data_IF_303863380461
#
_entry.id   IF_303863380461
#
_cell.length_a   1.000
_cell.length_b   1.000
_cell.length_c   1.000
_cell.angle_alpha   90.00
_cell.angle_beta   90.00
_cell.angle_gamma   90.00
#
_symmetry.space_group_name_H-M   'P 1'
#
loop_
_entity.id
_entity.type
_entity.pdbx_description
1 polymer ?
#
# COMPACT_ATOMS: atom_id res chain seq x y z
N UNK A 1 63.09 -28.53 -4.22
CA UNK A 1 63.20 -30.14 -4.16
C UNK A 1 62.78 -30.42 -2.88
N UNK A 2 61.85 -30.51 -2.10
CA UNK A 2 61.32 -32.40 -2.58
C UNK A 2 59.56 -32.13 -2.89
N UNK A 3 59.04 -33.29 -3.22
CA UNK A 3 57.64 -33.66 -3.77
C UNK A 3 56.82 -33.52 -3.04
N UNK A 4 55.66 -33.87 -3.43
CA UNK A 4 54.11 -34.56 -2.56
C UNK A 4 54.02 -36.05 -2.53
N UNK A 5 53.23 -36.22 -1.05
CA UNK A 5 52.64 -37.77 -1.11
C UNK A 5 51.47 -37.47 0.19
N UNK A 6 50.06 -37.31 -0.26
CA UNK A 6 48.67 -37.46 0.24
C UNK A 6 48.52 -39.02 0.49
N UNK A 7 48.15 -38.97 1.55
CA UNK A 7 48.00 -40.62 2.13
C UNK A 7 46.19 -40.69 2.87
N UNK A 8 45.28 -41.06 2.13
CA UNK A 8 43.69 -41.30 2.19
C UNK A 8 43.90 -42.80 3.17
N UNK A 9 43.04 -42.78 4.31
CA UNK A 9 42.41 -43.77 5.40
C UNK A 9 41.38 -43.87 5.52
N UNK A 10 40.94 -44.88 4.74
CA UNK A 10 39.23 -44.67 4.88
C UNK A 10 38.79 -46.29 6.30
N UNK A 11 37.64 -46.07 7.70
CA UNK A 11 37.05 -46.83 8.12
C UNK A 11 36.24 -46.64 7.17
N UNK A 12 35.53 -47.84 7.24
CA UNK A 12 34.25 -48.83 7.11
C UNK A 12 33.46 -49.05 8.54
N UNK A 13 32.87 -48.62 9.12
CA UNK A 13 31.81 -48.60 9.99
C UNK A 13 30.56 -49.50 9.37
N UNK A 14 30.44 -50.55 9.31
CA UNK A 14 29.50 -51.57 8.78
C UNK A 14 28.50 -51.43 9.56
N UNK A 15 27.09 -50.49 9.68
CA UNK A 15 25.95 -50.48 10.44
C UNK A 15 24.94 -51.29 9.07
N UNK A 16 24.45 -52.52 9.68
CA UNK A 16 23.13 -53.16 8.75
C UNK A 16 21.88 -52.17 8.67
N UNK A 17 21.43 -51.56 7.32
CA UNK A 17 19.75 -51.80 8.01
C UNK A 17 18.60 -52.60 8.37
N UNK A 18 17.98 -52.15 9.65
CA UNK A 18 17.11 -53.10 10.22
C UNK A 18 16.01 -52.10 9.38
N UNK A 19 14.85 -52.80 7.74
CA UNK A 19 14.27 -52.50 8.20
C UNK A 19 12.88 -51.38 9.22
N UNK A 20 12.67 -50.47 8.15
CA UNK A 20 11.35 -49.83 8.18
C UNK A 20 10.21 -50.34 8.14
N UNK A 21 9.50 -50.46 9.12
CA UNK A 21 8.22 -51.31 8.98
C UNK A 21 7.31 -49.88 7.83
N UNK A 22 6.48 -50.29 6.56
CA UNK A 22 6.02 -49.91 5.19
C UNK A 22 4.81 -50.35 6.20
N UNK A 23 4.12 -49.01 7.06
CA UNK A 23 2.66 -48.58 7.33
C UNK A 23 1.61 -48.39 5.83
N UNK A 24 1.31 -49.57 5.67
CA UNK A 24 0.25 -49.14 4.85
C UNK A 24 -0.58 -48.40 5.03
N UNK A 25 -1.07 -47.83 3.74
CA UNK A 25 -2.03 -46.69 3.66
C UNK A 25 -3.56 -47.69 3.48
N UNK A 26 -4.30 -47.37 4.98
CA UNK A 26 -5.33 -48.26 4.46
C UNK A 26 -6.52 -46.81 3.80
N UNK A 27 -6.83 -46.77 2.79
CA UNK A 27 -7.45 -46.30 2.29
C UNK A 27 -8.50 -46.77 2.27
N UNK A 28 -9.60 -46.43 2.75
CA UNK A 28 -10.98 -47.25 3.16
C UNK A 28 -11.39 -46.45 2.28
N UNK A 29 -12.07 -47.58 0.93
CA UNK A 29 -13.27 -47.76 -0.09
C UNK A 29 -14.26 -47.95 0.55
N UNK A 30 -15.22 -46.28 0.94
CA UNK A 30 -16.32 -46.24 0.97
C UNK A 30 -17.28 -46.61 0.02
N UNK A 31 -17.71 -47.89 -0.76
CA UNK A 31 -18.45 -48.16 -1.78
C UNK A 31 -20.00 -46.84 -1.48
N UNK A 32 -19.71 -46.08 -3.23
CA UNK A 32 -21.08 -45.90 -3.38
C UNK A 32 -21.91 -46.43 -3.83
N UNK A 33 -22.89 -46.52 -2.98
CA UNK A 33 -24.97 -46.50 -3.03
C UNK A 33 -25.16 -45.30 -2.97
N UNK A 34 -25.71 -45.67 -4.42
CA UNK A 34 -27.05 -44.48 -5.12
C UNK A 34 -26.97 -43.11 -4.67
N UNK A 35 -26.54 -42.66 -5.83
CA UNK A 35 -26.88 -40.91 -5.91
C UNK A 35 -28.38 -40.47 -6.19
N UNK A 36 -28.87 -40.27 -5.08
CA UNK A 36 -30.02 -39.14 -4.74
C UNK A 36 -28.87 -37.79 -4.57
N UNK A 37 -28.64 -37.15 -5.93
CA UNK A 37 -27.80 -35.96 -5.89
C UNK A 37 -29.02 -34.97 -4.77
N UNK A 38 -27.60 -35.00 -3.97
CA UNK A 38 -27.98 -34.15 -2.27
C UNK A 38 -27.97 -32.75 -2.67
N UNK A 39 -28.87 -31.95 -3.66
CA UNK A 39 -28.21 -30.33 -3.57
C UNK A 39 -28.22 -29.71 -2.49
N UNK A 40 -27.31 -28.61 -1.99
CA UNK A 40 -27.15 -28.21 -0.81
C UNK A 40 -28.02 -26.78 -0.74
N UNK A 41 -28.54 -26.69 0.12
CA UNK A 41 -29.39 -25.66 0.82
C UNK A 41 -28.94 -24.48 0.55
N UNK A 42 -29.75 -23.24 -0.24
CA UNK A 42 -29.13 -22.07 -0.14
C UNK A 42 -29.65 -20.78 0.61
N UNK A 43 -30.56 -21.49 1.67
CA UNK A 43 -31.68 -20.44 2.06
C UNK A 43 -32.36 -20.94 3.02
N UNK A 44 -32.41 -20.76 4.46
CA UNK A 44 -33.04 -21.04 5.37
C UNK A 44 -34.65 -22.00 6.11
N UNK A 45 -35.38 -21.34 4.99
CA UNK A 45 -36.05 -21.94 4.25
C UNK A 45 -36.31 -23.59 3.69
N UNK A 46 -35.25 -23.62 3.10
CA UNK A 46 -34.79 -24.95 2.49
C UNK A 46 -34.53 -25.72 3.44
N UNK A 47 -33.44 -25.35 4.54
CA UNK A 47 -32.79 -26.56 5.57
C UNK A 47 -33.84 -26.73 6.01
N UNK A 48 -35.10 -25.95 6.34
CA UNK A 48 -36.35 -26.54 7.11
C UNK A 48 -36.97 -27.70 6.56
N UNK A 49 -36.87 -27.20 5.53
CA UNK A 49 -38.16 -28.01 4.92
C UNK A 49 -36.91 -29.48 4.46
N UNK A 50 -36.07 -29.36 4.12
CA UNK A 50 -35.06 -30.91 4.54
C UNK A 50 -35.04 -31.40 5.65
N UNK A 51 -34.71 -30.91 6.63
CA UNK A 51 -34.98 -31.36 8.01
C UNK A 51 -36.18 -32.15 8.27
N UNK A 52 -37.15 -31.18 7.88
CA UNK A 52 -38.83 -31.93 8.25
C UNK A 52 -38.73 -33.25 7.26
N UNK A 53 -38.10 -33.02 6.23
CA UNK A 53 -38.34 -34.52 4.88
C UNK A 53 -37.56 -35.45 5.43
N UNK A 54 -35.84 -35.13 6.08
CA UNK A 54 -35.28 -35.99 6.38
C UNK A 54 -36.11 -37.24 7.47
N UNK A 55 -35.63 -38.20 7.19
CA UNK A 55 -36.44 -39.51 8.32
C UNK A 55 -35.66 -40.57 9.22
N UNK A 56 -34.44 -39.70 8.56
CA UNK A 56 -32.95 -40.46 9.75
C UNK A 56 -31.98 -39.62 9.94
N UNK A 57 -31.29 -39.82 10.86
CA UNK A 57 -30.82 -38.71 11.51
C UNK A 57 -29.00 -38.63 11.05
N UNK A 58 -29.25 -39.64 9.71
CA UNK A 58 -27.60 -39.51 9.14
C UNK A 58 -27.96 -38.31 8.31
N UNK A 59 -29.33 -38.64 7.63
CA UNK A 59 -29.72 -36.91 6.56
C UNK A 59 -29.61 -35.74 7.10
N UNK A 60 -29.76 -35.67 8.39
CA UNK A 60 -29.67 -34.68 9.03
C UNK A 60 -28.49 -33.64 9.56
N UNK A 61 -27.50 -34.77 9.79
CA UNK A 61 -26.01 -34.98 9.91
C UNK A 61 -25.42 -34.23 8.75
N UNK A 62 -25.95 -35.08 7.57
CA UNK A 62 -24.90 -34.60 6.35
C UNK A 62 -25.80 -33.11 5.65
N UNK A 63 -27.13 -32.80 6.51
CA UNK A 63 -27.42 -31.34 5.89
C UNK A 63 -26.92 -30.79 6.57
N UNK A 64 -26.45 -30.76 7.94
CA UNK A 64 -25.91 -29.88 8.79
C UNK A 64 -24.15 -29.72 8.42
N UNK A 65 -23.67 -30.79 7.85
CA UNK A 65 -22.03 -30.93 7.42
C UNK A 65 -21.99 -29.74 6.81
N UNK A 66 -23.16 -30.11 5.59
CA UNK A 66 -22.82 -28.95 4.51
C UNK A 66 -22.96 -27.45 4.39
N UNK A 67 -23.95 -27.67 5.31
CA UNK A 67 -24.03 -25.93 6.25
C UNK A 67 -22.58 -25.60 6.92
N UNK A 68 -21.94 -26.35 7.80
CA UNK A 68 -21.06 -25.68 8.97
C UNK A 68 -19.80 -25.59 7.37
N UNK A 69 -19.74 -26.87 6.27
CA UNK A 69 -18.87 -26.29 5.26
C UNK A 69 -18.98 -25.53 4.69
N UNK A 70 -20.07 -24.62 4.45
CA UNK A 70 -20.34 -23.38 3.42
C UNK A 70 -20.15 -22.52 4.53
N UNK A 71 -20.33 -22.35 5.46
CA UNK A 71 -20.40 -21.00 6.18
C UNK A 71 -18.76 -21.06 6.84
N UNK A 72 -17.66 -22.18 6.86
CA UNK A 72 -16.80 -22.01 6.86
C UNK A 72 -15.71 -21.64 5.16
N UNK A 73 -16.88 -22.28 4.74
CA UNK A 73 -15.99 -21.55 3.11
C UNK A 73 -16.36 -19.85 3.11
N UNK A 74 -17.08 -19.46 3.15
CA UNK A 74 -18.09 -18.04 3.56
C UNK A 74 -16.72 -16.82 4.35
N UNK A 75 -16.82 -17.78 5.46
CA UNK A 75 -16.07 -17.49 6.48
C UNK A 75 -14.69 -17.15 6.15
N UNK A 76 -13.66 -18.26 5.23
CA UNK A 76 -12.80 -18.03 4.51
C UNK A 76 -12.42 -16.88 3.54
N UNK A 77 -14.13 -16.69 2.54
CA UNK A 77 -14.01 -15.84 1.15
C UNK A 77 -14.06 -14.54 2.18
N UNK A 78 -15.02 -14.51 3.47
CA UNK A 78 -15.01 -12.79 3.96
C UNK A 78 -13.88 -12.31 4.46
N UNK A 79 -12.76 -14.09 5.33
CA UNK A 79 -11.47 -13.17 5.57
C UNK A 79 -10.57 -13.34 4.54
N UNK A 80 -10.46 -13.52 3.18
CA UNK A 80 -9.96 -13.21 2.01
C UNK A 80 -10.15 -12.17 1.55
N UNK A 81 -11.59 -11.20 1.86
CA UNK A 81 -12.10 -10.32 1.82
C UNK A 81 -11.96 -8.63 2.84
N UNK A 82 -11.68 -9.27 4.05
CA UNK A 82 -10.75 -8.44 4.98
C UNK A 82 -9.63 -8.66 5.28
N UNK A 83 -8.69 -9.75 4.20
CA UNK A 83 -7.27 -9.81 4.51
C UNK A 83 -6.63 -8.61 3.44
N UNK A 84 -7.15 -7.75 3.00
CA UNK A 84 -6.05 -6.91 3.13
C UNK A 84 -6.42 -5.85 4.24
N UNK A 85 -6.25 -6.26 5.08
CA UNK A 85 -6.13 -5.81 6.62
C UNK A 85 -4.86 -6.48 7.24
N UNK A 86 -4.87 -7.48 6.86
CA UNK A 86 -4.15 -8.60 7.67
C UNK A 86 -2.35 -9.25 7.49
N UNK A 87 -2.49 -8.94 5.82
CA UNK A 87 -0.92 -8.68 5.56
C UNK A 87 -0.02 -7.32 5.84
N UNK A 88 0.80 -7.12 6.56
CA UNK A 88 1.56 -6.60 6.63
C UNK A 88 2.01 -5.72 8.02
N UNK A 89 1.92 -6.17 9.58
CA UNK A 89 3.16 -6.32 9.96
C UNK A 89 4.16 -7.41 10.22
N UNK A 90 4.98 -7.21 8.99
CA UNK A 90 5.96 -7.82 8.62
C UNK A 90 7.24 -6.56 8.94
N UNK A 91 7.59 -6.66 9.80
CA UNK A 91 8.94 -6.33 10.43
C UNK A 91 9.03 -5.27 10.97
N UNK A 92 8.33 -4.19 11.43
CA UNK A 92 8.03 -3.29 11.53
C UNK A 92 8.78 -3.64 13.24
N UNK A 93 10.07 -2.73 13.89
CA UNK A 93 10.18 -3.33 14.91
C UNK A 93 10.23 -2.26 16.04
N UNK A 94 10.54 -0.97 15.60
CA UNK A 94 9.82 -0.02 16.29
C UNK A 94 8.37 0.40 17.62
N UNK A 95 8.75 0.36 18.29
CA UNK A 95 7.41 0.49 19.33
C UNK A 95 6.92 1.65 19.72
N UNK A 96 7.06 2.75 19.34
CA UNK A 96 6.92 3.99 19.78
C UNK A 96 7.81 4.75 18.77
N UNK A 97 6.83 5.99 18.21
CA UNK A 97 7.10 7.16 17.85
C UNK A 97 8.20 8.30 18.78
N UNK A 98 8.89 9.00 18.84
CA UNK A 98 9.17 10.05 19.64
C UNK A 98 8.28 11.38 19.09
N UNK A 99 7.12 11.41 18.58
CA UNK A 99 6.39 12.28 19.03
C UNK A 99 4.87 12.20 19.69
N UNK A 100 3.99 12.94 20.33
CA UNK A 100 3.03 12.89 21.12
C UNK A 100 1.92 12.89 20.45
N UNK A 101 1.12 12.08 20.35
CA UNK A 101 0.00 11.43 19.40
C UNK A 101 0.32 10.76 18.13
N UNK A 102 1.49 10.69 17.92
CA UNK A 102 1.76 9.69 16.55
C UNK A 102 2.26 8.45 16.78
N UNK A 103 0.79 7.25 16.44
CA UNK A 103 1.29 6.04 16.79
C UNK A 103 2.10 5.38 15.76
N UNK A 104 3.17 3.87 15.76
CA UNK A 104 3.70 3.60 14.74
C UNK A 104 2.89 3.22 13.98
N UNK A 105 3.13 3.59 12.47
CA UNK A 105 1.66 2.82 11.38
C UNK A 105 2.15 1.22 11.18
N UNK A 106 1.58 0.22 10.91
CA UNK A 106 1.99 -1.32 11.14
C UNK A 106 2.59 -1.31 9.56
N UNK A 107 1.56 -0.70 8.63
CA UNK A 107 1.64 -1.20 7.22
C UNK A 107 1.63 0.38 6.35
N UNK A 108 2.97 1.02 6.94
CA UNK A 108 2.93 2.37 6.01
C UNK A 108 3.16 2.64 4.70
N UNK A 109 4.03 1.74 4.25
CA UNK A 109 4.38 1.29 2.63
C UNK A 109 3.10 1.06 2.08
N UNK A 110 1.69 0.54 2.40
CA UNK A 110 0.60 -0.04 1.86
C UNK A 110 -0.59 1.45 2.02
N UNK A 111 -0.37 1.85 3.09
CA UNK A 111 -1.29 3.13 3.52
C UNK A 111 -0.66 4.22 2.10
N UNK A 112 0.84 4.53 1.94
CA UNK A 112 1.18 5.36 1.26
C UNK A 112 0.87 5.39 -0.20
N UNK A 113 0.59 3.76 -0.74
CA UNK A 113 0.76 3.52 -1.94
C UNK A 113 -1.08 3.68 -2.02
N UNK A 114 -1.67 3.18 -1.73
CA UNK A 114 -2.82 3.43 -1.71
C UNK A 114 -3.67 4.83 -1.94
N UNK A 115 -2.96 6.23 -0.88
CA UNK A 115 -3.57 7.19 -0.52
C UNK A 115 -3.21 7.93 -1.50
N UNK A 116 -1.91 7.67 -2.13
CA UNK A 116 -1.23 8.34 -3.35
C UNK A 116 -1.92 8.26 -4.93
N UNK A 117 -2.24 6.68 -5.10
CA UNK A 117 -2.84 6.24 -6.33
C UNK A 117 -4.24 7.24 -6.46
N UNK A 118 -5.07 6.94 -4.47
CA UNK A 118 -6.54 7.17 -4.96
C UNK A 118 -6.25 9.05 -5.35
N UNK A 119 -4.96 9.64 -4.55
CA UNK A 119 -5.23 11.07 -4.92
C UNK A 119 -5.18 11.40 -6.23
N UNK A 120 -4.69 10.48 -7.31
CA UNK A 120 -4.18 10.61 -8.44
C UNK A 120 -5.33 10.32 -9.40
N UNK A 121 -6.13 9.34 -8.89
CA UNK A 121 -7.96 9.19 -9.72
C UNK A 121 -8.50 10.45 -9.57
N UNK A 122 -8.43 11.24 -8.29
CA UNK A 122 -9.14 12.24 -7.89
C UNK A 122 -8.91 13.71 -8.31
N UNK A 123 -7.71 13.42 -8.79
CA UNK A 123 -6.94 14.58 -9.92
C UNK A 123 -7.35 14.42 -11.03
N UNK A 124 -7.77 13.47 -11.60
CA UNK A 124 -8.00 13.36 -13.23
C UNK A 124 -9.29 14.30 -13.60
N UNK A 125 -10.57 14.58 -12.05
CA UNK A 125 -11.70 15.47 -11.99
C UNK A 125 -11.26 16.95 -12.32
N UNK A 126 -10.21 17.34 -11.90
CA UNK A 126 -9.64 18.62 -12.19
C UNK A 126 -8.62 18.93 -13.41
N UNK A 127 -9.15 19.92 -13.67
CA UNK A 127 -8.35 20.22 -15.06
C UNK A 127 -6.72 20.26 -14.94
N UNK A 128 -6.16 19.47 -15.88
CA UNK A 128 -4.70 19.56 -16.24
C UNK A 128 -3.65 21.05 -16.53
N UNK A 129 -4.91 21.85 -16.49
CA UNK A 129 -3.78 22.97 -16.58
C UNK A 129 -3.90 24.15 -15.65
N UNK A 130 -4.47 23.74 -14.60
CA UNK A 130 -4.52 24.44 -13.03
C UNK A 130 -2.73 23.94 -12.71
N UNK A 131 -2.29 25.07 -11.96
CA UNK A 131 -1.39 24.92 -11.52
C UNK A 131 -1.15 23.37 -9.98
N UNK A 132 -2.70 24.31 -9.47
CA UNK A 132 -2.78 22.71 -8.36
C UNK A 132 -2.69 20.99 -9.08
N UNK A 133 -3.20 20.90 -10.03
CA UNK A 133 -3.21 20.04 -10.55
C UNK A 133 -1.69 19.55 -10.80
N UNK A 134 -0.59 20.16 -11.94
CA UNK A 134 0.24 20.08 -12.09
C UNK A 134 1.51 19.81 -11.04
N UNK A 135 1.15 21.07 -10.37
CA UNK A 135 2.20 20.70 -8.75
C UNK A 135 1.37 19.44 -7.53
N UNK A 136 0.67 18.90 -7.34
CA UNK A 136 0.24 17.88 -6.73
C UNK A 136 0.52 16.50 -7.15
N UNK A 137 0.38 16.74 -8.77
CA UNK A 137 0.50 15.77 -9.76
C UNK A 137 1.98 14.99 -9.58
N UNK A 138 2.94 16.00 -9.88
CA UNK A 138 4.55 15.85 -9.61
C UNK A 138 4.94 15.48 -8.63
N UNK A 139 4.49 16.01 -7.64
CA UNK A 139 5.10 15.53 -5.96
C UNK A 139 4.73 14.00 -6.02
N UNK A 140 3.00 13.93 -6.19
CA UNK A 140 2.60 12.19 -5.94
C UNK A 140 3.18 11.31 -6.59
N UNK A 141 3.76 11.38 -8.02
CA UNK A 141 3.92 10.53 -8.60
C UNK A 141 5.58 10.66 -8.25
N UNK A 142 6.21 11.92 -7.87
CA UNK A 142 7.75 11.55 -7.28
C UNK A 142 7.81 11.17 -5.79
N UNK A 143 6.97 11.03 -5.49
CA UNK A 143 6.70 10.19 -3.67
C UNK A 143 6.14 8.90 -4.09
N UNK A 144 5.38 8.42 -5.07
CA UNK A 144 5.18 6.83 -5.16
C UNK A 144 6.10 6.33 -6.26
N UNK A 145 7.10 7.04 -7.08
CA UNK A 145 8.60 6.49 -7.06
C UNK A 145 9.22 6.20 -5.98
N UNK A 146 9.31 6.79 -4.99
CA UNK A 146 10.16 6.74 -3.92
C UNK A 146 9.67 5.63 -3.24
N UNK A 147 8.59 5.56 -2.81
CA UNK A 147 8.00 4.42 -2.13
C UNK A 147 8.16 2.91 -2.60
N UNK A 148 7.82 2.98 -4.20
CA UNK A 148 7.81 1.79 -4.56
C UNK A 148 9.36 1.05 -4.83
N UNK A 149 10.51 2.19 -4.82
CA UNK A 149 11.76 1.54 -4.17
C UNK A 149 12.27 0.73 -3.77
N UNK A 150 11.48 1.61 -2.38
CA UNK A 150 11.53 0.67 -0.61
C UNK A 150 10.81 -0.42 -0.75
N UNK A 151 9.73 -0.52 -1.42
CA UNK A 151 9.13 -1.59 -1.28
C UNK A 151 9.47 -3.23 -1.73
N UNK A 152 10.25 -2.56 -2.87
CA UNK A 152 10.46 -3.99 -3.79
C UNK A 152 11.46 -4.41 -3.20
N UNK A 153 12.16 -3.51 -2.68
CA UNK A 153 13.70 -4.08 -1.65
C UNK A 153 13.62 -4.39 -0.73
N UNK A 154 12.06 -4.39 0.04
CA UNK A 154 12.07 -4.82 1.58
C UNK A 154 12.91 -5.95 2.09
N UNK A 155 13.85 -6.07 2.84
CA UNK A 155 14.52 -7.09 3.17
C UNK A 155 14.07 -6.79 4.80
N UNK A 156 13.24 -8.29 5.52
CA UNK A 156 13.13 -8.62 6.74
C UNK A 156 14.28 -8.15 7.68
N UNK A 157 15.60 -8.39 7.38
CA UNK A 157 16.30 -7.86 8.41
C UNK A 157 16.94 -6.60 8.07
N UNK A 158 16.25 -5.53 7.67
CA UNK A 158 17.24 -4.22 7.34
C UNK A 158 15.71 -3.54 7.08
N UNK A 159 14.74 -3.45 7.74
CA UNK A 159 13.45 -2.65 7.87
C UNK A 159 13.75 -1.67 8.03
N UNK A 160 13.67 -1.20 9.05
CA UNK A 160 13.79 0.09 10.25
C UNK A 160 15.31 1.10 8.74
N UNK A 161 15.81 0.41 8.44
CA UNK A 161 17.47 1.14 7.64
C UNK A 161 16.33 1.56 6.35
N UNK A 162 15.99 0.74 5.76
CA UNK A 162 15.37 1.20 4.76
C UNK A 162 13.72 2.24 4.70
N UNK A 163 13.13 2.19 6.06
CA UNK A 163 11.90 3.17 6.01
C UNK A 163 12.93 4.42 6.46
N UNK A 164 13.92 4.26 7.24
CA UNK A 164 15.14 5.63 7.84
C UNK A 164 15.28 6.53 6.18
N UNK A 165 15.84 5.48 5.13
CA UNK A 165 16.54 5.89 4.17
C UNK A 165 15.21 6.46 2.74
N UNK A 166 13.81 6.23 3.46
CA UNK A 166 12.73 6.45 2.55
C UNK A 166 12.20 7.30 3.22
N UNK A 167 12.20 8.08 4.64
CA UNK A 167 12.33 9.08 5.32
C UNK A 167 13.05 10.28 4.48
N UNK A 168 14.39 10.37 4.28
CA UNK A 168 15.13 11.35 3.91
C UNK A 168 14.98 11.70 2.31
N UNK A 169 14.66 10.62 1.83
CA UNK A 169 14.12 10.63 0.46
C UNK A 169 13.14 11.38 -0.28
N UNK A 170 12.04 11.13 1.05
CA UNK A 170 10.98 11.77 1.03
C UNK A 170 11.23 13.09 1.67
N UNK A 171 11.60 14.14 2.24
CA UNK A 171 12.49 14.90 2.78
C UNK A 171 11.06 14.81 4.08
N UNK A 172 10.80 13.96 4.89
CA UNK A 172 9.69 14.13 6.07
C UNK A 172 10.68 12.98 7.45
N UNK A 173 10.80 13.71 8.51
CA UNK A 173 11.22 13.51 9.36
C UNK A 173 10.93 12.01 9.85
N UNK A 174 9.43 11.76 9.84
CA UNK A 174 8.92 10.43 10.06
C UNK A 174 8.03 10.07 8.95
N UNK A 175 7.96 8.83 8.54
CA UNK A 175 7.01 8.46 7.45
C UNK A 175 5.34 8.67 8.06
N UNK A 176 5.10 8.44 8.75
CA UNK A 176 3.49 8.75 9.55
C UNK A 176 2.78 9.53 9.28
N UNK A 177 3.98 10.75 9.03
CA UNK A 177 3.66 12.14 8.07
C UNK A 177 3.71 12.09 6.83
N UNK A 178 4.70 11.38 6.45
CA UNK A 178 3.72 11.45 5.37
C UNK A 178 2.69 10.50 4.33
N UNK A 179 2.32 9.69 5.63
CA UNK A 179 0.92 9.32 5.64
C UNK A 179 -0.46 10.06 5.83
N UNK A 180 -0.21 10.94 6.55
CA UNK A 180 -0.95 11.94 7.35
C UNK A 180 -1.37 13.11 5.87
N UNK A 181 0.22 13.60 5.31
CA UNK A 181 0.54 14.25 4.71
C UNK A 181 -0.41 13.48 3.19
N UNK A 182 -0.49 12.73 3.02
CA UNK A 182 -1.13 12.21 1.81
C UNK A 182 -2.67 12.09 1.63
N UNK A 183 -3.18 11.63 3.02
CA UNK A 183 -4.54 11.37 3.19
C UNK A 183 -5.15 12.78 3.04
N UNK A 184 -4.35 14.13 4.02
CA UNK A 184 -4.61 15.55 3.75
C UNK A 184 -4.87 16.02 2.77
N UNK A 185 -4.05 15.51 1.44
CA UNK A 185 -3.91 16.06 0.21
C UNK A 185 -5.33 15.66 -0.13
N UNK A 186 -5.27 14.21 0.03
CA UNK A 186 -6.46 13.51 -0.57
C UNK A 186 -7.80 14.20 -0.59
N UNK A 187 -7.94 14.25 1.00
CA UNK A 187 -9.21 15.14 1.14
C UNK A 187 -9.26 16.74 0.73
N UNK A 188 -7.95 17.21 0.95
CA UNK A 188 -8.01 18.71 -0.22
C UNK A 188 -8.33 18.74 -1.51
N UNK A 189 -7.81 17.81 -1.65
CA UNK A 189 -8.25 17.21 -3.69
C UNK A 189 -9.86 17.15 -3.78
N UNK A 190 -10.21 16.46 -3.17
CA UNK A 190 -11.77 16.44 -2.57
C UNK A 190 -12.68 17.49 -2.53
N UNK A 191 -12.25 18.36 -1.58
CA UNK A 191 -12.67 19.33 -1.26
C UNK A 191 -12.86 20.65 -2.80
N UNK A 192 -11.19 20.59 -3.29
CA UNK A 192 -11.08 21.32 -3.97
C UNK A 192 -12.01 21.15 -5.58
N UNK A 193 -12.18 19.87 -5.45
CA UNK A 193 -13.76 19.52 -6.72
C UNK A 193 -15.21 20.13 -6.40
N UNK A 194 -15.45 19.51 -5.16
CA UNK A 194 -17.03 20.33 -4.25
C UNK A 194 -16.77 21.65 -4.34
N UNK A 195 -15.65 22.23 -4.74
CA UNK A 195 -15.78 23.69 -4.07
C UNK A 195 -15.74 24.89 -5.72
N UNK A 196 -15.40 23.87 -6.57
CA UNK A 196 -14.81 24.27 -8.18
C UNK A 196 -14.02 25.67 -7.88
N UNK A 197 -12.88 25.73 -7.27
CA UNK A 197 -12.59 26.97 -7.03
C UNK A 197 -11.73 27.10 -7.76
N UNK A 198 -10.91 26.53 -8.93
CA UNK A 198 -10.39 26.66 -9.84
C UNK A 198 -10.84 27.18 -11.00
N UNK A 199 -12.09 27.32 -11.25
CA UNK A 199 -12.82 28.40 -12.10
C UNK A 199 -13.38 29.16 -10.99
N UNK A 200 -12.51 30.95 -10.57
CA UNK A 200 -13.02 31.67 -10.17
C UNK A 200 -12.54 32.66 -10.97
N UNK A 201 -13.54 33.16 -12.11
CA UNK A 201 -14.02 34.83 -12.32
C UNK A 201 -13.09 35.61 -11.46
N UNK A 202 -12.14 36.38 -11.69
CA UNK A 202 -11.26 37.45 -10.71
C UNK A 202 -12.60 38.69 -10.70
N UNK A 203 -13.11 38.31 -9.58
CA UNK A 203 -13.77 39.36 -8.86
C UNK A 203 -13.18 40.43 -8.47
N UNK A 204 -13.16 41.71 -9.38
CA UNK A 204 -12.38 43.19 -9.44
C UNK A 204 -12.79 43.68 -7.36
N UNK A 205 -11.48 43.42 -6.94
CA UNK A 205 -11.28 43.92 -5.41
C UNK A 205 -11.72 45.55 -5.87
N UNK A 206 -12.21 45.86 -5.08
CA UNK A 206 -12.44 47.03 -5.36
C UNK A 206 -11.12 48.21 -4.62
N UNK A 207 -10.48 49.25 -5.41
CA UNK A 207 -9.49 50.36 -4.91
C UNK A 207 -9.81 50.17 -3.58
N UNK A 208 -8.33 50.40 -2.85
CA UNK A 208 -8.63 50.64 -0.97
C UNK A 208 -8.72 49.39 -0.39
N UNK A 209 -9.13 48.17 -0.59
CA UNK A 209 -8.96 47.11 0.49
C UNK A 209 -8.13 46.33 0.93
N UNK A 210 -6.40 46.65 0.06
CA UNK A 210 -5.61 46.35 -0.02
C UNK A 210 -4.44 47.75 0.03
N UNK A 211 -4.24 48.54 1.62
CA UNK A 211 -2.91 49.55 0.71
C UNK A 211 -2.33 48.72 0.64
N UNK A 212 -0.95 49.33 -0.51
CA UNK A 212 0.26 49.22 -0.59
C UNK A 212 0.79 49.75 0.94
N UNK A 213 1.40 48.88 1.33
CA UNK A 213 2.38 48.53 2.35
C UNK A 213 3.87 48.59 1.40
N UNK A 214 4.20 49.71 1.03
CA UNK A 214 5.73 50.19 0.63
C UNK A 214 6.02 49.32 -0.77
N UNK A 215 6.07 49.62 -1.57
CA UNK A 215 7.50 49.79 -2.73
C UNK A 215 8.02 48.46 -2.51
N UNK A 216 7.24 47.64 -3.42
CA UNK A 216 8.54 46.50 -4.37
C UNK A 216 7.40 45.84 -5.33
N UNK A 217 8.17 45.99 -6.93
CA UNK A 217 7.63 45.19 -7.59
C UNK A 217 6.09 44.49 -8.03
N UNK A 218 5.17 44.61 -8.26
CA UNK A 218 4.00 43.56 -8.92
C UNK A 218 4.70 43.65 -9.97
N UNK A 219 5.41 42.42 -10.70
CA UNK A 219 5.50 41.92 -12.49
C UNK A 219 4.09 42.24 -13.44
N UNK A 220 4.44 43.47 -13.78
CA UNK A 220 3.30 43.73 -15.12
C UNK A 220 4.07 42.71 -16.55
N UNK A 221 3.37 41.78 -16.43
CA UNK A 221 3.74 40.98 -17.71
C UNK A 221 1.89 41.55 -18.48
N UNK A 222 2.61 42.31 -19.42
CA UNK A 222 1.75 43.21 -20.72
C UNK A 222 3.35 43.54 -21.11
N UNK A 223 2.73 42.54 -22.84
CA UNK A 223 3.69 42.84 -23.66
C UNK A 223 4.07 44.68 -24.51
N UNK A 224 5.00 45.36 -24.66
CA UNK A 224 5.82 45.61 -25.56
C UNK A 224 6.94 45.54 -25.52
N UNK A 225 7.13 45.74 -26.85
CA UNK A 225 9.28 45.53 -26.62
C UNK A 225 10.04 46.27 -26.53
N UNK A 226 11.41 45.79 -26.08
CA UNK A 226 12.50 46.24 -25.30
C UNK A 226 12.88 47.60 -26.24
N UNK A 227 12.51 48.93 -25.71
CA UNK A 227 13.41 50.12 -25.83
C UNK A 227 14.75 49.88 -25.03
N UNK A 228 15.15 50.43 -26.00
CA UNK A 228 16.99 49.82 -25.31
C UNK A 228 17.52 51.20 -24.59
N UNK A 229 17.71 50.52 -23.38
CA UNK A 229 18.35 51.69 -22.32
C UNK A 229 19.42 50.90 -21.55
N UNK A 230 20.49 51.53 -21.20
CA UNK A 230 21.39 51.60 -21.03
C UNK A 230 21.78 50.07 -19.55
N UNK A 231 22.49 49.37 -20.57
CA UNK A 231 22.79 48.08 -19.07
C UNK A 231 23.44 48.52 -18.00
N UNK A 232 23.47 48.25 -16.87
CA UNK A 232 24.24 48.70 -15.69
C UNK A 232 25.18 47.61 -15.48
N UNK A 233 26.74 47.95 -15.66
CA UNK A 233 27.59 47.51 -15.44
C UNK A 233 27.88 46.92 -13.95
N UNK A 234 27.97 45.35 -13.89
CA UNK A 234 28.24 44.97 -12.55
C UNK A 234 29.57 44.21 -12.37
N UNK A 235 29.82 44.79 -11.10
CA UNK A 235 31.38 44.46 -10.97
C UNK A 235 31.76 43.03 -10.82
N UNK A 236 32.95 42.40 -11.86
CA UNK A 236 33.09 41.55 -11.72
C UNK A 236 33.68 40.91 -10.41
N UNK A 237 33.33 39.79 -9.73
CA UNK A 237 34.04 39.47 -8.40
C UNK A 237 35.49 38.36 -9.52
N UNK A 238 36.30 38.49 -9.14
CA UNK A 238 37.06 37.92 -8.62
C UNK A 238 37.98 36.78 -7.81
N UNK A 239 37.68 35.33 -8.62
CA UNK A 239 38.12 34.68 -7.21
C UNK A 239 39.70 34.59 -6.92
N UNK A 240 39.74 35.19 -5.59
CA UNK A 240 41.60 34.89 -4.88
C UNK A 240 41.78 33.82 -4.87
N UNK A 241 43.18 33.42 -5.35
CA UNK A 241 43.59 31.97 -4.80
C UNK A 241 44.11 32.21 -3.21
#
# INVERSE_FOLDING_TARGET
MFTTAIRTSRSLINCRPSQIIRLRLNRATYATSSSSSFQAPKTEREVADLLAKARTETERKQIFDSIIGTQKKQDLIKKFQSEETVQDSIGRTKLSTDQTGVDVHPSHSNALLLMYNETLKVLENIPKITVYYQAVHSRTIKNLEIVAKYIDNLKVDKVEDQIKQAEIELEVNLIEHAVYSADDEYQLALKMIKLKVLVKECQHIPAGRYPPSSTDTCWRVSGLGPKSGPVPSYPQVTPGI
#
